data_IF_407691223065
#
_entry.id   IF_407691223065
#
_cell.length_a   1.000
_cell.length_b   1.000
_cell.length_c   1.000
_cell.angle_alpha   90.00
_cell.angle_beta   90.00
_cell.angle_gamma   90.00
#
_symmetry.space_group_name_H-M   'P 1'
#
loop_
_entity.id
_entity.type
_entity.pdbx_description
1 polymer ?
#
# COMPACT_ATOMS: atom_id res chain seq x y z
N UNK A 1 4.98 19.19 -5.22
CA UNK A 1 5.06 17.55 -5.56
C UNK A 1 5.39 16.58 -4.70
N UNK A 2 4.26 15.67 -4.61
CA UNK A 2 4.85 14.62 -3.43
C UNK A 2 5.59 13.62 -3.84
N UNK A 3 6.22 12.29 -3.14
CA UNK A 3 6.39 11.06 -3.38
C UNK A 3 6.06 10.70 -2.06
N UNK A 4 5.75 9.33 -2.09
CA UNK A 4 5.15 8.40 -1.52
C UNK A 4 6.24 7.49 -0.74
N UNK A 5 6.72 7.13 0.51
CA UNK A 5 7.63 6.47 0.82
C UNK A 5 6.42 5.01 1.35
N UNK A 6 6.41 4.21 0.93
CA UNK A 6 5.80 2.97 2.04
C UNK A 6 6.82 1.79 2.54
N UNK A 7 7.00 1.48 3.96
CA UNK A 7 8.01 0.63 4.35
C UNK A 7 7.26 -0.07 5.06
N UNK A 8 8.39 -1.62 4.66
CA UNK A 8 8.55 -2.56 5.43
C UNK A 8 9.43 -2.28 6.54
N UNK A 9 8.86 -2.63 8.38
CA UNK A 9 9.98 -2.67 8.79
C UNK A 9 10.76 -4.38 9.45
N UNK A 10 11.40 -4.46 9.59
CA UNK A 10 12.06 -5.44 9.90
C UNK A 10 13.30 -5.18 11.21
N UNK A 11 13.76 -6.26 11.63
CA UNK A 11 14.33 -6.53 12.91
C UNK A 11 16.12 -5.78 12.42
N UNK A 12 16.33 -6.15 11.45
CA UNK A 12 17.55 -5.44 11.32
C UNK A 12 18.07 -4.90 9.84
N UNK A 13 16.70 -3.91 9.63
CA UNK A 13 16.88 -2.71 8.74
C UNK A 13 15.53 -2.31 8.47
N UNK A 14 14.95 -1.37 7.52
CA UNK A 14 14.31 -1.30 6.48
C UNK A 14 13.94 -1.36 5.30
N UNK A 15 12.90 -1.41 4.82
CA UNK A 15 13.07 -1.60 3.45
C UNK A 15 11.94 -1.02 2.80
N UNK A 16 12.05 0.37 1.82
CA UNK A 16 10.73 0.82 1.47
C UNK A 16 10.89 0.71 -0.15
N UNK A 17 9.48 1.27 -0.53
CA UNK A 17 8.97 1.57 -2.22
C UNK A 17 8.64 2.73 -2.09
N UNK A 18 9.41 3.47 -2.88
CA UNK A 18 8.82 5.24 -3.20
C UNK A 18 8.30 4.97 -4.17
N UNK A 19 6.93 6.10 -4.29
CA UNK A 19 6.62 6.23 -5.48
C UNK A 19 6.30 7.47 -5.73
N UNK A 20 5.68 8.49 -6.90
CA UNK A 20 5.60 9.25 -7.83
C UNK A 20 4.08 9.10 -8.21
N UNK A 21 2.84 9.22 -7.74
CA UNK A 21 1.58 9.09 -8.16
C UNK A 21 1.63 7.28 -7.63
N UNK A 22 1.54 6.60 -9.21
CA UNK A 22 1.63 4.75 -9.34
C UNK A 22 2.64 4.65 -9.78
N UNK A 23 3.73 5.72 -9.95
CA UNK A 23 4.63 4.92 -10.35
C UNK A 23 6.02 4.59 -9.86
N UNK A 24 6.19 3.15 -9.31
CA UNK A 24 7.25 3.55 -8.77
C UNK A 24 8.46 3.64 -9.19
N UNK A 25 9.34 4.38 -8.11
CA UNK A 25 10.71 5.42 -8.74
C UNK A 25 11.67 4.76 -8.40
N UNK A 26 11.75 4.09 -7.17
CA UNK A 26 12.70 3.03 -6.71
C UNK A 26 12.58 2.76 -5.06
N UNK A 27 13.29 1.70 -5.02
CA UNK A 27 13.29 0.81 -3.40
C UNK A 27 14.22 1.88 -3.03
N UNK A 28 13.80 1.80 -1.27
CA UNK A 28 14.83 2.29 -0.18
C UNK A 28 15.15 1.23 0.70
N UNK A 29 16.72 1.56 1.32
CA UNK A 29 17.14 0.62 2.26
C UNK A 29 17.22 1.97 3.50
N UNK A 30 16.86 1.49 5.09
CA UNK A 30 17.36 2.43 5.78
C UNK A 30 17.90 1.45 7.39
N UNK A 31 18.12 2.41 8.22
CA UNK A 31 18.13 1.48 9.68
C UNK A 31 17.03 0.66 9.98
N UNK A 32 17.51 -0.28 11.00
CA UNK A 32 15.92 -0.36 12.00
C UNK A 32 15.53 1.00 12.24
N UNK A 33 14.14 0.64 12.95
CA UNK A 33 13.45 1.53 13.59
C UNK A 33 13.77 1.40 15.21
N UNK A 34 14.15 2.22 15.67
CA UNK A 34 14.56 2.36 16.92
C UNK A 34 14.30 3.26 17.77
N UNK A 35 12.95 3.85 17.45
CA UNK A 35 12.35 4.72 18.32
C UNK A 35 12.95 6.37 18.10
N UNK A 36 13.34 6.25 16.77
CA UNK A 36 13.80 7.55 16.35
C UNK A 36 15.11 7.93 17.03
N UNK A 37 15.83 6.91 18.04
CA UNK A 37 17.41 6.83 18.37
C UNK A 37 18.47 7.39 17.32
N UNK A 38 19.03 8.68 17.54
CA UNK A 38 20.34 9.13 17.10
C UNK A 38 21.19 8.18 16.35
N UNK A 39 21.43 8.31 15.03
CA UNK A 39 22.32 7.44 14.28
C UNK A 39 22.38 5.84 14.09
N UNK A 40 21.37 5.40 14.49
CA UNK A 40 21.15 3.73 14.82
C UNK A 40 19.85 3.41 14.55
N UNK A 41 18.74 4.85 14.43
CA UNK A 41 17.46 4.48 14.22
C UNK A 41 16.43 5.18 12.56
N UNK A 42 16.22 4.12 12.06
CA UNK A 42 15.38 5.38 11.02
C UNK A 42 14.59 6.69 11.34
N UNK A 43 14.23 7.47 10.57
CA UNK A 43 13.45 8.68 10.93
C UNK A 43 12.23 8.22 11.28
N UNK A 44 11.00 8.77 12.18
CA UNK A 44 9.42 8.09 11.91
C UNK A 44 8.63 8.50 10.90
N UNK A 45 7.78 8.33 10.97
CA UNK A 45 6.27 7.92 9.56
C UNK A 45 5.81 9.91 9.54
N UNK A 46 5.68 10.20 8.86
CA UNK A 46 5.24 11.55 9.05
C UNK A 46 5.51 12.45 7.45
N UNK A 47 5.19 13.48 6.98
CA UNK A 47 5.92 14.20 6.10
C UNK A 47 6.69 15.47 6.30
N UNK A 48 7.74 15.39 4.90
CA UNK A 48 8.84 15.74 5.27
C UNK A 48 8.95 16.82 3.86
N UNK A 49 9.86 17.66 4.64
CA UNK A 49 9.85 18.97 3.11
C UNK A 49 11.28 18.62 2.33
N UNK A 50 11.62 17.69 1.12
CA UNK A 50 12.74 17.46 0.58
C UNK A 50 12.92 19.50 0.23
N UNK A 51 14.56 19.69 0.53
CA UNK A 51 15.27 20.62 0.19
C UNK A 51 16.21 19.93 -1.04
N UNK A 52 16.57 20.97 -2.04
CA UNK A 52 17.88 20.64 -3.08
C UNK A 52 19.09 21.47 -2.18
N UNK A 53 20.28 21.04 -1.65
CA UNK A 53 20.97 21.47 -0.84
C UNK A 53 22.54 21.45 -1.84
N UNK A 54 23.23 22.41 -1.86
CA UNK A 54 24.59 22.19 -2.30
C UNK A 54 25.64 22.27 -1.00
N UNK A 55 26.57 21.12 -1.30
CA UNK A 55 28.23 21.83 -0.53
C UNK A 55 29.08 21.13 -1.65
N UNK A 56 30.20 21.92 -1.09
CA UNK A 56 31.94 21.36 -1.86
C UNK A 56 32.12 19.69 -2.12
N UNK A 57 31.78 19.45 -0.79
CA UNK A 57 32.23 18.17 -0.40
C UNK A 57 31.52 17.24 -0.79
N UNK A 58 30.03 17.19 -1.50
CA UNK A 58 29.06 16.19 -1.85
C UNK A 58 28.40 16.68 -3.37
N UNK A 59 28.43 18.06 -3.24
CA UNK A 59 27.87 18.34 -4.53
C UNK A 59 26.03 18.89 -3.93
N UNK A 60 25.53 18.93 -5.41
CA UNK A 60 24.19 19.24 -5.01
C UNK A 60 23.56 17.40 -4.30
N UNK A 61 22.86 17.44 -2.99
CA UNK A 61 21.69 16.43 -2.86
C UNK A 61 20.69 17.09 -1.84
N UNK A 62 19.72 15.94 -1.69
CA UNK A 62 18.36 15.50 -1.44
C UNK A 62 18.76 15.68 0.06
N UNK A 63 17.98 16.84 1.16
CA UNK A 63 17.57 16.99 2.30
C UNK A 63 16.35 16.43 2.79
N UNK A 64 15.90 15.78 4.16
CA UNK A 64 14.37 15.54 4.68
C UNK A 64 14.84 17.18 6.03
N UNK A 65 14.70 18.19 5.82
CA UNK A 65 13.96 19.45 6.90
C UNK A 65 12.68 18.97 7.84
N UNK A 66 12.83 19.84 9.07
CA UNK A 66 12.21 19.95 9.91
C UNK A 66 11.91 18.65 10.33
N UNK A 67 12.48 17.51 10.10
CA UNK A 67 12.31 15.58 10.82
C UNK A 67 12.57 15.80 12.47
N UNK A 68 12.00 15.58 13.25
CA UNK A 68 11.67 15.23 14.63
C UNK A 68 12.79 15.19 15.48
N UNK A 69 13.62 16.18 15.72
CA UNK A 69 14.64 16.35 17.31
C UNK A 69 16.24 15.23 16.27
N UNK A 70 15.91 15.38 15.09
CA UNK A 70 16.75 14.77 14.30
C UNK A 70 17.11 16.21 13.20
N UNK A 71 18.77 16.48 12.56
CA UNK A 71 18.95 16.73 11.55
C UNK A 71 19.95 16.19 10.32
N UNK A 72 19.93 16.61 9.16
CA UNK A 72 21.20 16.45 8.50
C UNK A 72 20.56 14.63 7.73
N UNK A 73 19.51 14.56 7.65
CA UNK A 73 19.01 13.40 6.99
C UNK A 73 18.56 13.43 5.94
N UNK A 74 20.09 13.18 5.15
CA UNK A 74 19.94 12.92 3.50
C UNK A 74 19.15 11.56 2.83
N UNK A 75 19.41 11.91 1.74
CA UNK A 75 18.57 11.17 0.19
C UNK A 75 19.94 10.76 0.15
N UNK A 76 20.85 9.62 0.10
CA UNK A 76 21.94 8.79 -0.41
C UNK A 76 22.59 7.95 -0.65
N UNK A 77 23.37 7.43 -1.84
CA UNK A 77 23.76 6.28 -1.87
C UNK A 77 23.85 5.28 -1.02
N UNK A 78 23.78 4.44 -0.56
CA UNK A 78 24.30 3.33 0.05
C UNK A 78 23.86 2.29 -0.46
N UNK A 79 24.64 0.73 -0.15
CA UNK A 79 23.70 -0.41 -0.24
C UNK A 79 23.75 -1.27 0.67
N UNK A 80 24.29 -1.08 1.89
CA UNK A 80 24.37 -1.62 3.35
C UNK A 80 23.93 -0.61 3.94
N UNK A 81 22.35 -0.78 4.74
CA UNK A 81 22.17 0.43 5.69
C UNK A 81 23.31 0.10 7.23
N UNK A 82 22.77 -0.89 7.42
CA UNK A 82 24.06 -1.09 9.11
C UNK A 82 25.32 -0.22 9.16
N UNK A 83 25.86 -0.47 7.65
CA UNK A 83 27.37 -0.13 7.42
C UNK A 83 27.89 1.06 7.06
N UNK A 84 26.69 1.85 6.56
CA UNK A 84 27.26 2.97 5.34
C UNK A 84 25.96 4.58 6.05
N UNK A 85 25.21 3.73 7.31
CA UNK A 85 24.02 4.87 6.82
C UNK A 85 23.97 5.45 8.84
N UNK A 86 23.26 6.24 8.94
CA UNK A 86 23.24 6.72 10.64
C UNK A 86 22.21 7.72 10.66
N UNK A 87 20.96 6.88 9.81
CA UNK A 87 19.74 7.36 9.87
C UNK A 87 18.92 8.42 8.53
N UNK A 88 20.12 8.00 7.59
CA UNK A 88 19.98 8.62 6.29
C UNK A 88 19.19 7.35 5.82
N UNK A 89 18.50 7.61 4.35
CA UNK A 89 17.59 6.76 3.66
C UNK A 89 18.36 6.63 2.39
N UNK A 90 18.28 5.49 2.02
CA UNK A 90 19.18 4.97 0.44
C UNK A 90 18.32 4.64 -0.44
N UNK A 91 18.30 5.33 -1.53
CA UNK A 91 17.70 4.34 -2.64
C UNK A 91 18.77 3.59 -3.58
N UNK A 92 18.13 2.44 -3.82
CA UNK A 92 18.34 1.02 -4.71
C UNK A 92 17.52 1.09 -5.53
N UNK A 93 18.24 -0.09 -6.38
CA UNK A 93 17.58 -0.24 -7.55
C UNK A 93 16.98 -1.59 -7.32
N UNK A 94 17.15 -2.30 -6.59
CA UNK A 94 16.89 -3.92 -5.88
C UNK A 94 16.66 -3.34 -4.30
N UNK A 95 16.05 -4.52 -3.74
CA UNK A 95 16.21 -5.14 -2.26
C UNK A 95 17.06 -6.25 -2.62
N UNK A 96 18.05 -6.40 -1.60
CA UNK A 96 18.78 -7.93 -1.68
C UNK A 96 18.63 -8.50 -0.14
N UNK A 97 18.25 -7.97 0.66
CA UNK A 97 17.74 -8.22 2.39
C UNK A 97 17.28 -7.16 3.10
N UNK A 98 16.49 -7.01 4.15
CA UNK A 98 16.36 -6.22 5.41
C UNK A 98 17.59 -5.52 5.44
N UNK A 99 17.33 -4.23 5.09
CA UNK A 99 18.72 -2.71 5.21
C UNK A 99 19.40 -3.09 4.18
N UNK A 100 19.50 -4.17 2.93
CA UNK A 100 20.45 -4.71 2.16
C UNK A 100 19.83 -4.67 0.57
N UNK A 101 20.48 -3.36 -0.57
CA UNK A 101 20.13 -3.64 -1.29
C UNK A 101 21.59 -3.14 -2.49
N UNK A 102 20.93 -3.14 -3.78
CA UNK A 102 21.92 -3.26 -4.94
C UNK A 102 21.60 -2.17 -5.76
N UNK A 103 22.67 -1.49 -6.67
CA UNK A 103 22.39 -0.02 -7.15
C UNK A 103 22.29 0.90 -7.11
N UNK A 104 22.39 1.45 -6.12
CA UNK A 104 22.12 2.78 -5.10
C UNK A 104 22.27 4.09 -6.03
N UNK A 105 23.67 4.16 -6.92
CA UNK A 105 24.01 5.24 -7.36
C UNK A 105 22.95 5.21 -8.32
N UNK A 106 22.87 4.27 -9.60
CA UNK A 106 21.49 5.29 -10.46
C UNK A 106 20.43 4.67 -9.95
N UNK A 107 19.74 4.27 -8.65
CA UNK A 107 18.42 4.79 -7.92
C UNK A 107 18.63 5.90 -7.35
N UNK A 108 19.64 6.48 -7.03
CA UNK A 108 19.81 8.32 -6.39
C UNK A 108 19.88 8.69 -7.76
N UNK A 109 20.79 9.01 -8.65
CA UNK A 109 20.86 9.46 -9.62
C UNK A 109 19.42 9.61 -10.41
N UNK A 110 18.45 7.85 -10.56
CA UNK A 110 17.54 8.49 -10.68
C UNK A 110 16.22 9.71 -9.90
N UNK A 111 16.12 9.41 -8.92
CA UNK A 111 15.51 10.59 -7.72
C UNK A 111 15.70 11.72 -7.81
N UNK A 112 17.20 11.91 -7.97
CA UNK A 112 17.28 13.55 -8.41
C UNK A 112 17.00 13.71 -9.70
N UNK A 113 17.12 13.14 -10.82
CA UNK A 113 16.76 13.71 -11.72
C UNK A 113 15.12 13.88 -11.73
N UNK A 114 14.45 13.36 -11.18
CA UNK A 114 13.06 13.90 -10.84
C UNK A 114 12.77 14.56 -10.20
N UNK A 115 13.56 14.76 -8.89
CA UNK A 115 13.07 15.81 -7.76
C UNK A 115 14.08 16.97 -8.00
N UNK A 116 14.96 17.22 -8.68
CA UNK A 116 15.55 18.50 -9.30
C UNK A 116 14.65 19.36 -10.18
N UNK A 117 14.80 18.64 -11.45
CA UNK A 117 13.76 19.77 -12.23
C UNK A 117 12.41 20.43 -11.41
N UNK A 118 11.54 19.54 -10.68
CA UNK A 118 11.09 20.83 -9.34
C UNK A 118 11.46 21.52 -8.21
N UNK A 119 12.47 21.18 -7.89
CA UNK A 119 12.81 21.99 -7.16
C UNK A 119 13.89 22.96 -7.60
N UNK A 120 14.09 22.46 -8.88
CA UNK A 120 15.22 23.90 -9.54
C UNK A 120 13.92 25.08 -9.89
N UNK A 121 12.92 24.62 -9.87
CA UNK A 121 11.61 25.67 -10.38
C UNK A 121 11.01 26.16 -9.23
N UNK A 122 11.59 26.10 -8.05
CA UNK A 122 11.35 26.87 -6.66
C UNK A 122 10.01 25.82 -5.95
N UNK A 123 9.43 24.49 -6.76
CA UNK A 123 8.32 24.00 -6.59
C UNK A 123 8.39 23.27 -5.05
N UNK A 124 7.80 23.57 -4.55
CA UNK A 124 7.78 22.69 -2.81
C UNK A 124 7.95 21.03 -3.05
N UNK A 125 8.83 20.02 -2.37
CA UNK A 125 8.32 18.86 -2.74
C UNK A 125 8.37 18.41 -1.22
N UNK A 126 7.30 17.29 -1.12
CA UNK A 126 7.41 16.14 0.46
C UNK A 126 7.72 15.16 -0.30
N UNK A 127 8.22 14.67 1.19
CA UNK A 127 8.19 13.11 0.78
C UNK A 127 7.67 12.26 2.29
N UNK A 128 6.45 11.56 1.93
CA UNK A 128 5.30 11.08 2.65
C UNK A 128 5.66 9.90 3.08
N UNK A 129 5.73 9.33 4.28
CA UNK A 129 6.46 7.96 4.86
C UNK A 129 5.27 7.75 5.63
N UNK A 130 5.00 6.43 4.92
CA UNK A 130 4.28 5.01 6.06
C UNK A 130 4.45 4.22 5.75
N UNK A 131 4.20 3.25 6.94
CA UNK A 131 3.93 1.71 6.74
C UNK A 131 3.26 1.29 5.76
N UNK A 132 3.63 0.31 5.13
CA UNK A 132 3.38 -0.69 4.05
C UNK A 132 2.14 -1.60 4.62
N UNK A 133 1.07 -1.17 4.27
CA UNK A 133 -0.08 -2.13 4.71
C UNK A 133 -0.09 -3.47 3.77
N UNK A 134 0.64 -4.43 3.69
CA UNK A 134 -0.13 -5.06 3.34
C UNK A 134 -1.01 -5.86 3.63
N UNK A 135 -2.06 -5.92 2.60
CA UNK A 135 -3.58 -6.68 3.03
C UNK A 135 -3.07 -8.46 3.18
N UNK A 136 -3.29 -8.63 4.22
CA UNK A 136 -2.97 -10.15 4.32
C UNK A 136 -4.30 -10.95 3.81
N UNK A 137 -4.64 -12.24 3.71
CA UNK A 137 -5.42 -12.66 3.35
C UNK A 137 -6.77 -12.98 4.58
N UNK A 138 -6.32 -12.48 5.62
CA UNK A 138 -7.34 -12.35 6.69
C UNK A 138 -7.95 -11.37 6.64
N UNK A 139 -7.27 -10.00 6.38
CA UNK A 139 -7.47 -8.54 6.02
C UNK A 139 -8.55 -8.74 4.82
N UNK A 140 -8.43 -9.34 3.94
CA UNK A 140 -9.46 -9.38 3.07
C UNK A 140 -10.79 -10.29 3.23
N UNK A 141 -10.44 -11.43 4.08
CA UNK A 141 -11.50 -11.86 4.22
C UNK A 141 -12.54 -11.13 5.56
N UNK A 142 -12.25 -9.87 5.87
CA UNK A 142 -12.68 -9.35 6.73
C UNK A 142 -13.26 -7.50 6.45
N UNK A 143 -12.83 -7.49 5.72
CA UNK A 143 -12.99 -6.18 4.47
C UNK A 143 -14.64 -6.40 3.89
N UNK A 144 -15.27 -5.41 4.66
CA UNK A 144 -16.94 -5.55 4.25
C UNK A 144 -17.56 -5.26 2.81
N UNK A 145 -18.22 -6.62 2.67
CA UNK A 145 -18.96 -6.66 1.12
C UNK A 145 -19.64 -5.48 0.58
N UNK A 146 -19.48 -5.01 -0.61
CA UNK A 146 -19.80 -4.08 -1.29
C UNK A 146 -21.65 -3.89 -1.40
N UNK A 147 -21.47 -2.66 -1.35
CA UNK A 147 -23.03 -2.78 -1.43
C UNK A 147 -24.22 -3.12 -2.44
N UNK A 148 -23.48 -3.11 -3.54
CA UNK A 148 -24.36 -4.20 -4.69
C UNK A 148 -24.33 -5.51 -4.33
N UNK A 149 -23.27 -6.13 -4.06
CA UNK A 149 -23.50 -7.90 -3.27
C UNK A 149 -24.56 -7.96 -2.45
N UNK A 150 -24.16 -7.11 -1.39
CA UNK A 150 -25.66 -7.51 -0.26
C UNK A 150 -26.74 -7.03 -1.36
N UNK A 151 -27.01 -6.38 -1.97
CA UNK A 151 -28.49 -6.22 -2.92
C UNK A 151 -28.43 -7.71 -3.30
N UNK A 152 -27.41 -7.94 -4.09
CA UNK A 152 -27.72 -9.38 -5.04
C UNK A 152 -27.95 -10.09 -3.68
N UNK A 153 -27.40 -10.39 -2.71
CA UNK A 153 -27.61 -11.66 -1.75
C UNK A 153 -29.42 -11.78 -1.51
N UNK A 154 -29.35 -10.29 -0.98
CA UNK A 154 -30.88 -10.38 -0.39
C UNK A 154 -31.96 -10.73 -1.75
N UNK A 155 -31.73 -10.24 -2.87
CA UNK A 155 -32.35 -10.88 -3.69
C UNK A 155 -32.16 -12.64 -3.98
N UNK A 156 -31.21 -13.42 -4.10
CA UNK A 156 -30.76 -14.96 -4.12
C UNK A 156 -31.47 -15.31 -3.04
N UNK A 157 -31.67 -15.04 -1.31
CA UNK A 157 -32.30 -15.28 -0.49
C UNK A 157 -33.85 -15.43 -0.54
N UNK A 158 -34.41 -14.59 -1.21
CA UNK A 158 -35.92 -14.06 -1.81
C UNK A 158 -36.10 -15.13 -2.47
N UNK A 159 -35.52 -15.48 -3.94
CA UNK A 159 -35.86 -16.12 -4.76
C UNK A 159 -36.09 -17.89 -4.59
N UNK A 160 -34.69 -17.79 -3.64
CA UNK A 160 -34.84 -19.41 -3.26
C UNK A 160 -35.99 -19.58 -2.18
N UNK A 161 -36.17 -18.69 -1.50
CA UNK A 161 -37.19 -18.64 -0.58
C UNK A 161 -38.48 -19.10 -1.36
N UNK A 162 -38.93 -18.27 -2.06
CA UNK A 162 -40.25 -18.66 -2.96
C UNK A 162 -40.55 -19.72 -3.92
N UNK A 163 -38.96 -19.85 -4.01
CA UNK A 163 -39.29 -21.42 -4.77
C UNK A 163 -39.20 -22.25 -3.73
N UNK A 164 -38.61 -22.32 -3.27
CA UNK A 164 -38.78 -23.32 -1.93
C UNK A 164 -39.73 -24.03 -1.46
N UNK A 165 -40.81 -22.36 -1.54
CA UNK A 165 -42.22 -22.56 -0.88
C UNK A 165 -43.51 -23.01 -1.80
N UNK A 166 -42.35 -22.64 -3.01
CA UNK A 166 -44.04 -23.74 -4.18
C UNK A 166 -43.45 -24.89 -4.22
N UNK A 167 -42.43 -25.26 -4.60
CA UNK A 167 -41.71 -26.95 -4.31
C UNK A 167 -42.39 -27.39 -2.57
N UNK A 168 -42.28 -27.13 -2.06
CA UNK A 168 -42.51 -27.29 -0.40
C UNK A 168 -44.63 -27.18 -0.21
N UNK A 169 -45.07 -26.76 -1.06
CA UNK A 169 -46.77 -26.79 -1.35
C UNK A 169 -47.09 -28.57 -1.16
N UNK A 170 -48.27 -28.85 0.13
CA UNK A 170 -48.70 -29.59 0.21
C UNK A 170 -49.91 -29.89 -1.00
N UNK A 171 -50.16 -29.15 -2.17
CA UNK A 171 -50.99 -29.68 -2.82
C UNK A 171 -50.41 -29.74 -4.19
N UNK A 172 -51.13 -30.85 -5.10
CA UNK A 172 -49.87 -31.45 -6.63
C UNK A 172 -50.39 -30.05 -7.21
N UNK A 173 -49.47 -29.71 -7.65
CA UNK A 173 -48.98 -28.56 -8.35
C UNK A 173 -48.63 -28.76 -10.06
N UNK A 174 -49.33 -28.03 -11.11
CA UNK A 174 -49.02 -28.54 -12.37
C UNK A 174 -47.44 -28.25 -12.82
N UNK A 175 -46.98 -29.24 -13.57
CA UNK A 175 -45.34 -29.38 -13.74
C UNK A 175 -44.67 -28.38 -13.73
N UNK A 176 -44.70 -27.70 -14.73
CA UNK A 176 -44.43 -26.31 -14.90
C UNK A 176 -44.05 -25.57 -14.17
N UNK A 177 -45.18 -25.40 -13.09
CA UNK A 177 -44.99 -24.52 -12.20
C UNK A 177 -44.11 -25.09 -10.95
N UNK A 178 -43.88 -26.38 -10.94
CA UNK A 178 -42.73 -27.12 -10.25
C UNK A 178 -41.43 -26.74 -10.68
N UNK A 179 -40.97 -26.81 -11.98
CA UNK A 179 -40.03 -26.96 -12.98
C UNK A 179 -39.55 -25.26 -12.67
N UNK A 180 -40.39 -23.96 -12.58
CA UNK A 180 -40.32 -22.87 -12.77
C UNK A 180 -39.92 -22.96 -11.23
N UNK A 181 -40.63 -23.25 -9.92
CA UNK A 181 -39.93 -23.02 -8.75
C UNK A 181 -38.64 -23.81 -8.44
N UNK A 182 -38.40 -25.13 -9.19
CA UNK A 182 -36.85 -25.65 -9.17
C UNK A 182 -35.53 -24.76 -9.47
N UNK A 183 -35.78 -24.01 -10.79
CA UNK A 183 -35.13 -22.75 -11.30
C UNK A 183 -34.88 -21.77 -10.36
N UNK A 184 -35.97 -21.19 -9.92
CA UNK A 184 -35.75 -19.81 -8.29
C UNK A 184 -35.25 -20.38 -7.74
N UNK A 185 -35.16 -21.58 -6.99
CA UNK A 185 -34.39 -22.34 -6.06
C UNK A 185 -33.16 -21.88 -6.22
N UNK A 186 -32.44 -23.00 -7.62
CA UNK A 186 -30.81 -23.20 -8.22
C UNK A 186 -30.42 -22.02 -8.34
N UNK A 187 -31.11 -20.45 -9.18
CA UNK A 187 -30.70 -19.75 -9.22
C UNK A 187 -30.73 -18.80 -8.37
N UNK A 188 -31.73 -18.69 -7.41
CA UNK A 188 -31.34 -17.90 -5.91
C UNK A 188 -30.30 -18.48 -5.13
N UNK A 189 -29.97 -19.55 -4.85
CA UNK A 189 -28.78 -19.77 -4.15
C UNK A 189 -27.43 -20.01 -4.56
N UNK A 190 -27.27 -20.00 -6.27
CA UNK A 190 -26.14 -20.02 -6.81
C UNK A 190 -26.02 -18.16 -6.72
N UNK A 191 -26.61 -17.31 -6.59
CA UNK A 191 -26.36 -16.00 -6.49
C UNK A 191 -26.13 -15.23 -5.15
N UNK A 192 -27.04 -15.99 -4.03
CA UNK A 192 -26.99 -16.08 -3.10
C UNK A 192 -25.69 -16.66 -2.32
N UNK A 193 -24.77 -17.63 -3.02
CA UNK A 193 -23.60 -17.88 -2.86
C UNK A 193 -22.28 -16.96 -3.48
N UNK A 194 -22.63 -17.13 -4.34
CA UNK A 194 -21.31 -16.60 -4.82
C UNK A 194 -21.44 -14.82 -4.78
N UNK A 195 -22.28 -13.94 -3.84
CA UNK A 195 -22.54 -12.88 -3.56
C UNK A 195 -21.60 -12.58 -2.01
N UNK A 196 -21.53 -13.55 -1.40
CA UNK A 196 -20.78 -13.70 -0.44
C UNK A 196 -19.06 -13.42 -0.54
N UNK A 197 -18.78 -14.03 -1.80
CA UNK A 197 -17.21 -14.24 -1.69
C UNK A 197 -16.30 -12.69 -2.52
N UNK A 198 -17.56 -12.01 -2.86
CA UNK A 198 -17.01 -10.67 -2.87
C UNK A 198 -16.59 -9.61 -2.08
N UNK A 199 -15.51 -8.83 -2.30
CA UNK A 199 -15.00 -8.05 -1.30
C UNK A 199 -14.64 -6.80 -1.98
N UNK A 200 -14.59 -5.76 -1.31
CA UNK A 200 -14.60 -4.28 -1.32
C UNK A 200 -13.18 -3.99 -1.59
N UNK A 201 -12.50 -3.67 -2.54
CA UNK A 201 -11.14 -2.65 -2.99
C UNK A 201 -11.00 -1.22 -2.37
N UNK A 202 -12.51 -0.69 -2.29
CA UNK A 202 -12.01 0.59 -1.93
C UNK A 202 -11.38 1.18 -0.33
N UNK A 203 -11.10 0.31 0.16
CA UNK A 203 -10.74 0.52 2.30
C UNK A 203 -9.66 1.02 2.18
N UNK A 204 -9.14 2.07 1.33
CA UNK A 204 -7.77 3.16 1.34
C UNK A 204 -8.43 4.25 1.31
N UNK A 205 -9.40 5.01 1.43
CA UNK A 205 -9.76 6.07 1.52
C UNK A 205 -11.35 6.28 3.57
N UNK A 206 -10.38 6.69 4.17
CA UNK A 206 -11.05 7.18 5.40
C UNK A 206 -10.37 6.72 6.65
N UNK A 207 -9.23 7.22 7.44
CA UNK A 207 -8.90 7.81 8.33
C UNK A 207 -7.99 8.85 8.33
#
# INVERSE_FOLDING_TARGET
>A
MEVILKRTYHENGTNGKLYHGKQLVCFTIELPWLQNRRNVSCIPEGSYEIRKRYTKTRGSHLILEKVPDRSGILLHPANNALKELKGCIAPVSKLDAPGIGSLSQKATEKLQNLLFEVLDRDEEVFLTIQKQIDMNVVDRVKAPTPKFFKVLRTIGLGLAAAGGAILASPIALPAGIVTVGGYLVAGGTVLGAVSQTAVDDKCEEDE
#
